data_IF_530611040672
#
_entry.id   IF_530611040672
#
_cell.length_a   1.000
_cell.length_b   1.000
_cell.length_c   1.000
_cell.angle_alpha   90.00
_cell.angle_beta   90.00
_cell.angle_gamma   90.00
#
_symmetry.space_group_name_H-M   'P 1'
#
loop_
_entity.id
_entity.type
_entity.pdbx_description
1 polymer ?
#
# COMPACT_ATOMS: atom_id res chain seq x y z
N UNK A 1 14.56 -34.69 -23.54
CA UNK A 1 13.91 -33.44 -23.30
C UNK A 1 13.06 -33.26 -22.32
N UNK A 2 13.40 -33.19 -21.08
CA UNK A 2 11.64 -33.13 -20.15
C UNK A 2 11.96 -31.84 -19.40
N UNK A 3 12.17 -30.99 -19.77
CA UNK A 3 11.88 -29.42 -18.52
C UNK A 3 10.62 -28.30 -19.62
N UNK A 4 9.81 -28.64 -18.63
CA UNK A 4 8.62 -27.46 -19.00
C UNK A 4 7.29 -27.03 -18.29
N UNK A 5 7.32 -28.47 -17.06
CA UNK A 5 6.53 -28.74 -16.19
C UNK A 5 6.33 -28.37 -14.89
N UNK A 6 8.11 -28.03 -14.38
CA UNK A 6 8.38 -28.30 -12.82
C UNK A 6 9.01 -26.66 -13.04
N UNK A 7 9.44 -25.79 -13.61
CA UNK A 7 9.86 -24.31 -13.70
C UNK A 7 8.07 -23.37 -12.99
N UNK A 8 6.95 -23.99 -13.66
CA UNK A 8 5.81 -23.44 -13.59
C UNK A 8 5.27 -23.07 -12.51
N UNK A 9 4.93 -24.67 -11.53
CA UNK A 9 5.10 -24.66 -10.52
C UNK A 9 5.68 -24.24 -9.23
N UNK A 10 7.59 -24.33 -9.31
CA UNK A 10 8.20 -23.57 -8.60
C UNK A 10 7.73 -22.31 -8.52
N UNK A 11 7.88 -21.28 -9.51
CA UNK A 11 7.53 -20.10 -9.70
C UNK A 11 6.06 -19.69 -9.07
N UNK A 12 5.08 -20.65 -9.31
CA UNK A 12 3.98 -20.66 -8.00
C UNK A 12 3.87 -20.47 -6.89
N UNK A 13 4.65 -21.63 -6.26
CA UNK A 13 4.74 -21.82 -4.72
C UNK A 13 5.72 -20.27 -4.34
N UNK A 14 6.51 -19.91 -5.19
CA UNK A 14 7.48 -18.90 -4.71
C UNK A 14 6.35 -17.51 -4.55
N UNK A 15 5.62 -17.63 -5.42
CA UNK A 15 4.68 -16.23 -5.41
C UNK A 15 3.71 -16.30 -4.43
N UNK A 16 3.33 -17.49 -3.79
CA UNK A 16 2.75 -17.63 -2.82
C UNK A 16 3.01 -17.42 -1.55
N UNK A 17 4.36 -18.09 -1.50
CA UNK A 17 5.33 -17.87 -0.21
C UNK A 17 5.45 -16.41 -0.11
N UNK A 18 5.96 -15.67 -1.06
CA UNK A 18 6.29 -13.90 -1.02
C UNK A 18 4.96 -13.44 -0.72
N UNK A 19 3.97 -13.50 -1.96
CA UNK A 19 2.63 -12.90 -1.81
C UNK A 19 1.82 -12.78 -0.58
N UNK A 20 1.32 -14.12 -0.07
CA UNK A 20 0.17 -14.16 0.65
C UNK A 20 0.25 -13.81 1.80
N UNK A 21 1.19 -13.70 2.44
CA UNK A 21 1.15 -12.81 4.21
C UNK A 21 1.26 -11.39 3.72
N UNK A 22 1.53 -10.80 2.49
CA UNK A 22 1.49 -8.86 1.82
C UNK A 22 0.33 -9.17 1.76
N UNK A 23 -0.51 -9.81 0.76
CA UNK A 23 -2.08 -9.67 0.62
C UNK A 23 -2.52 -9.39 1.59
N UNK A 24 -2.52 -9.92 2.73
CA UNK A 24 -3.32 -10.10 4.13
C UNK A 24 -2.94 -9.01 4.89
N UNK A 25 -2.00 -8.36 4.65
CA UNK A 25 -1.83 -7.10 5.66
C UNK A 25 -2.51 -5.83 4.39
N UNK A 26 -1.50 -5.88 3.06
CA UNK A 26 -2.29 -4.63 2.19
C UNK A 26 -4.03 -4.92 2.05
N UNK A 27 -5.07 -6.23 2.06
CA UNK A 27 -6.36 -6.08 2.54
C UNK A 27 -6.53 -5.38 3.05
N UNK A 28 -6.34 -5.53 4.55
CA UNK A 28 -6.89 -4.91 5.99
C UNK A 28 -6.51 -3.86 6.16
N UNK A 29 -7.74 -2.76 6.46
CA UNK A 29 -7.66 -1.31 6.65
C UNK A 29 -6.80 -1.51 7.95
N UNK A 30 -6.01 0.18 7.54
CA UNK A 30 -4.52 0.34 8.34
C UNK A 30 -5.24 0.65 9.92
N UNK A 31 -6.70 0.87 10.24
CA UNK A 31 -7.61 0.97 11.36
C UNK A 31 -7.96 -0.51 11.94
N UNK A 32 -8.16 -1.34 10.70
CA UNK A 32 -8.58 -2.65 11.42
C UNK A 32 -7.14 -3.48 11.83
N UNK A 33 -6.02 -3.50 11.15
CA UNK A 33 -4.76 -3.88 11.89
C UNK A 33 -4.65 -2.80 13.15
N UNK A 34 -4.90 -1.82 13.34
CA UNK A 34 -4.00 -0.99 14.59
C UNK A 34 -5.29 -1.68 15.86
N UNK A 35 -6.52 -2.12 15.63
CA UNK A 35 -7.31 -2.26 16.35
C UNK A 35 -7.22 -4.05 16.76
N UNK A 36 -6.13 -4.90 15.86
CA UNK A 36 -5.73 -6.07 15.84
C UNK A 36 -4.63 -6.08 17.09
N UNK A 37 -4.77 -7.27 18.25
CA UNK A 37 -3.66 -7.99 19.20
C UNK A 37 -2.33 -7.46 18.98
N UNK A 38 -1.33 -7.25 19.49
CA UNK A 38 -0.19 -6.73 19.27
C UNK A 38 0.51 -7.88 19.19
N UNK A 39 0.00 -9.37 19.26
CA UNK A 39 1.06 -10.34 19.51
C UNK A 39 0.87 -11.12 18.18
N UNK A 40 -0.53 -10.49 17.36
CA UNK A 40 -1.00 -10.99 16.31
C UNK A 40 -0.24 -10.02 14.87
N UNK A 41 -0.40 -8.85 15.10
CA UNK A 41 0.72 -7.55 14.56
C UNK A 41 2.57 -8.28 14.17
N UNK A 42 2.31 -8.88 15.24
CA UNK A 42 3.94 -8.98 15.29
C UNK A 42 4.19 -10.40 14.58
N UNK A 43 3.47 -11.07 14.94
CA UNK A 43 3.12 -12.06 13.88
C UNK A 43 3.23 -11.94 12.44
N UNK A 44 2.32 -11.51 12.08
CA UNK A 44 2.20 -10.47 10.58
C UNK A 44 3.54 -10.12 10.26
N UNK A 45 4.19 -9.14 11.35
CA UNK A 45 5.57 -9.04 10.80
C UNK A 45 6.46 -9.82 10.75
N UNK A 46 6.75 -10.61 11.25
CA UNK A 46 7.77 -12.22 11.44
C UNK A 46 7.40 -12.64 9.81
N UNK A 47 6.10 -12.75 9.42
CA UNK A 47 5.71 -13.26 8.22
C UNK A 47 6.22 -12.39 6.98
N UNK A 48 6.05 -10.92 7.05
CA UNK A 48 6.80 -10.04 6.23
C UNK A 48 7.84 -10.09 6.39
N UNK A 49 9.15 -10.75 7.09
CA UNK A 49 10.15 -10.17 7.23
C UNK A 49 10.70 -11.74 6.38
N UNK A 50 10.20 -12.91 6.48
CA UNK A 50 10.17 -14.02 5.85
C UNK A 50 9.96 -14.03 4.66
N UNK A 51 9.02 -13.44 3.93
CA UNK A 51 8.55 -12.62 2.44
C UNK A 51 9.92 -12.27 1.79
N UNK A 52 10.30 -11.37 2.42
CA UNK A 52 11.82 -10.15 2.26
C UNK A 52 12.76 -11.40 1.81
N UNK A 53 12.74 -12.27 3.02
CA UNK A 53 13.90 -12.85 2.81
C UNK A 53 14.03 -13.98 1.74
N UNK A 54 12.48 -14.54 1.71
CA UNK A 54 12.71 -15.44 0.41
C UNK A 54 12.76 -14.78 -1.05
N UNK A 55 12.22 -13.80 -1.03
CA UNK A 55 12.44 -12.37 -2.40
C UNK A 55 14.30 -12.27 -2.76
N UNK A 56 14.57 -12.10 -1.28
CA UNK A 56 16.34 -11.73 -1.45
C UNK A 56 17.01 -13.15 -2.20
N UNK A 57 16.65 -14.11 -1.55
CA UNK A 57 16.93 -15.37 -1.89
C UNK A 57 16.74 -16.03 -3.51
N UNK A 58 16.14 -15.29 -4.06
CA UNK A 58 14.93 -15.90 -5.28
C UNK A 58 15.85 -15.37 -6.36
N UNK A 59 16.48 -16.27 -7.01
CA UNK A 59 16.79 -16.00 -8.53
C UNK A 59 16.58 -16.05 -9.81
N UNK A 60 15.24 -16.54 -9.07
CA UNK A 60 14.15 -17.17 -10.62
C UNK A 60 13.55 -16.50 -11.29
N UNK A 61 13.38 -15.30 -11.02
CA UNK A 61 12.02 -14.08 -11.19
C UNK A 61 12.86 -13.14 -12.25
N UNK A 62 12.55 -12.50 -12.81
CA UNK A 62 12.76 -11.32 -13.72
C UNK A 62 12.93 -9.87 -12.84
N UNK A 63 13.56 -9.07 -13.11
CA UNK A 63 14.07 -8.09 -12.62
C UNK A 63 12.67 -6.64 -11.80
N UNK A 64 11.70 -6.99 -13.31
CA UNK A 64 10.32 -6.47 -13.12
C UNK A 64 9.64 -6.68 -12.07
N UNK A 65 9.17 -8.34 -11.54
CA UNK A 65 9.27 -9.29 -10.94
C UNK A 65 9.30 -8.67 -9.31
N UNK A 66 10.57 -8.86 -9.60
CA UNK A 66 11.32 -8.30 -8.10
C UNK A 66 11.27 -7.47 -7.61
N UNK A 67 11.13 -6.35 -8.49
CA UNK A 67 10.84 -4.76 -8.04
C UNK A 67 9.10 -4.71 -7.58
N UNK A 68 8.27 -5.51 -8.23
CA UNK A 68 6.43 -6.02 -8.26
C UNK A 68 6.58 -6.20 -7.04
N UNK A 69 7.54 -7.20 -6.22
CA UNK A 69 6.79 -8.11 -4.90
C UNK A 69 7.86 -6.84 -4.18
N UNK A 70 9.35 -6.55 -4.32
CA UNK A 70 9.71 -5.63 -3.13
C UNK A 70 8.98 -4.05 -2.94
N UNK A 71 8.16 -3.68 -4.01
CA UNK A 71 7.64 -2.58 -3.77
C UNK A 71 5.74 -3.24 -2.71
N UNK A 72 5.87 -4.53 -3.03
CA UNK A 72 4.25 -4.58 -2.16
C UNK A 72 4.35 -4.96 -0.68
N UNK A 73 6.09 -5.54 -0.39
CA UNK A 73 6.68 -6.01 0.87
C UNK A 73 7.04 -5.00 1.16
N UNK A 74 7.78 -3.60 0.48
CA UNK A 74 7.96 -2.85 1.54
C UNK A 74 6.70 -1.72 1.90
N UNK A 75 5.82 -1.68 1.23
CA UNK A 75 4.34 -1.16 1.54
C UNK A 75 3.35 -1.47 2.61
N UNK A 76 3.57 -3.12 2.91
CA UNK A 76 2.85 -3.84 3.88
C UNK A 76 3.60 -3.67 5.07
N UNK A 77 4.93 -4.06 5.06
CA UNK A 77 5.87 -3.47 6.20
C UNK A 77 5.37 -2.07 6.78
N UNK A 78 5.35 -1.29 6.28
CA UNK A 78 5.46 0.59 6.02
C UNK A 78 3.78 0.40 7.00
N UNK A 79 2.98 -0.09 6.46
CA UNK A 79 1.66 0.16 7.24
C UNK A 79 1.44 -0.71 8.14
N UNK A 80 2.22 -1.41 8.07
CA UNK A 80 2.29 -3.10 9.75
C UNK A 80 3.14 -1.86 10.69
N UNK A 81 4.28 -1.42 10.26
CA UNK A 81 5.11 -0.84 11.29
C UNK A 81 4.25 0.55 11.76
N UNK A 82 3.71 1.42 10.91
CA UNK A 82 2.78 2.24 11.23
C UNK A 82 2.06 2.05 12.12
N UNK A 83 1.45 1.23 12.39
CA UNK A 83 0.37 0.65 13.42
C UNK A 83 1.07 0.72 15.26
N UNK A 84 2.46 0.50 15.16
CA UNK A 84 3.27 0.27 16.00
C UNK A 84 4.11 1.71 16.15
N UNK A 85 3.69 2.92 15.56
CA UNK A 85 4.60 4.29 15.90
C UNK A 85 5.14 4.47 16.87
N UNK A 86 3.44 4.70 17.55
CA UNK A 86 3.87 5.44 19.04
C UNK A 86 3.89 4.76 19.71
N UNK A 87 4.46 3.27 20.16
CA UNK A 87 4.48 2.33 20.46
C UNK A 87 6.23 2.24 20.88
N UNK A 88 6.62 2.57 22.18
CA UNK A 88 8.27 2.59 21.81
C UNK A 88 8.94 0.88 22.23
N UNK A 89 8.17 -0.04 22.61
CA UNK A 89 8.14 -1.37 23.01
C UNK A 89 8.57 -2.26 20.87
N UNK A 90 8.43 -1.20 20.40
CA UNK A 90 8.21 -1.87 19.26
C UNK A 90 9.09 -1.48 18.52
N UNK A 91 9.98 -0.36 18.75
CA UNK A 91 11.58 0.42 18.18
C UNK A 91 11.78 -0.84 17.39
N UNK A 92 11.96 -1.62 17.75
CA UNK A 92 13.01 -2.42 16.30
C UNK A 92 12.31 -2.86 15.25
N UNK A 93 10.92 -2.48 15.33
CA UNK A 93 9.85 -2.94 14.00
C UNK A 93 10.13 -0.76 13.12
N UNK A 94 9.74 -0.20 13.98
CA UNK A 94 9.13 1.56 13.36
C UNK A 94 10.31 1.90 13.32
N UNK A 95 11.95 2.13 13.36
CA UNK A 95 13.10 1.93 13.50
C UNK A 95 13.34 2.29 11.31
N UNK A 96 12.85 0.92 11.06
CA UNK A 96 13.69 0.51 10.05
C UNK A 96 12.56 1.49 9.01
N UNK A 97 11.54 2.50 9.17
CA UNK A 97 11.09 3.53 8.39
C UNK A 97 11.61 5.29 9.11
N UNK A 98 11.17 6.07 8.15
CA UNK A 98 11.49 7.38 8.12
C UNK A 98 10.19 8.08 8.31
N UNK A 99 9.94 9.03 9.51
CA UNK A 99 9.47 9.90 9.73
C UNK A 99 8.06 10.28 8.36
N UNK A 100 8.95 10.97 7.41
CA UNK A 100 8.33 10.77 6.24
C UNK A 100 7.55 9.90 5.94
N UNK A 101 8.07 8.64 5.32
CA UNK A 101 7.30 7.01 5.23
C UNK A 101 6.12 6.98 6.22
N UNK A 102 6.30 7.25 7.05
CA UNK A 102 4.92 7.43 7.73
C UNK A 102 3.94 8.32 7.66
N UNK A 103 4.20 9.33 7.58
CA UNK A 103 3.75 10.66 7.56
C UNK A 103 2.91 10.41 5.96
N UNK A 104 3.79 10.35 5.26
CA UNK A 104 2.94 9.80 3.61
C UNK A 104 1.79 9.05 3.49
N UNK A 105 2.24 7.51 4.10
CA UNK A 105 1.50 6.41 4.39
C UNK A 105 0.06 7.03 5.07
N UNK A 106 0.01 7.22 6.46
CA UNK A 106 -1.31 7.82 6.55
C UNK A 106 -1.85 8.93 5.96
N UNK A 107 -0.88 10.27 5.17
CA UNK A 107 -2.01 10.93 4.25
C UNK A 107 -3.13 10.17 3.24
N UNK A 108 -2.19 9.09 2.52
CA UNK A 108 -2.57 8.58 1.65
C UNK A 108 -3.84 7.27 2.01
N UNK A 109 -3.38 6.69 3.21
CA UNK A 109 -4.73 6.51 3.84
C UNK A 109 -5.90 6.23 4.11
N UNK A 110 -6.17 7.91 4.41
CA UNK A 110 -6.89 8.62 4.17
C UNK A 110 -8.36 8.65 3.25
N UNK A 111 -7.37 8.55 2.20
CA UNK A 111 -7.88 8.29 0.74
C UNK A 111 -8.47 6.72 0.56
N UNK A 112 -8.34 6.16 1.30
CA UNK A 112 -8.88 4.44 1.32
C UNK A 112 -10.11 4.38 1.20
N UNK A 113 -11.19 5.84 2.04
CA UNK A 113 -12.56 5.25 1.85
C UNK A 113 -13.20 5.26 0.65
N UNK A 114 -12.28 5.66 -0.31
CA UNK A 114 -12.58 5.68 -1.76
C UNK A 114 -12.43 4.25 -2.63
N UNK A 115 -12.08 3.28 -1.86
CA UNK A 115 -11.45 1.54 -2.19
C UNK A 115 -13.44 0.95 -2.44
N UNK A 116 -13.91 1.50 -1.20
CA UNK A 116 -15.57 1.00 -1.51
C UNK A 116 -16.72 1.66 -1.96
N UNK A 117 -16.45 3.05 -2.48
CA UNK A 117 -17.79 3.73 -3.28
C UNK A 117 -17.13 3.33 -4.84
N UNK A 118 -18.37 3.04 -5.61
CA UNK A 118 -18.38 3.06 -7.10
C UNK A 118 -18.11 4.66 -7.53
N UNK A 119 -17.88 4.75 -8.80
CA UNK A 119 -17.55 5.91 -9.45
C UNK A 119 -19.01 6.78 -9.47
N UNK A 120 -20.08 6.33 -9.21
CA UNK A 120 -21.39 6.72 -9.45
C UNK A 120 -21.84 7.02 -8.13
N UNK A 121 -21.43 6.32 -6.94
CA UNK A 121 -21.19 6.64 -5.95
C UNK A 121 -20.72 8.44 -5.18
N UNK A 122 -19.30 8.25 -5.91
CA UNK A 122 -17.98 9.27 -5.71
C UNK A 122 -19.22 10.31 -6.61
N UNK A 123 -19.82 9.98 -7.55
CA UNK A 123 -20.45 11.53 -8.06
C UNK A 123 -21.97 11.91 -7.69
N UNK A 124 -22.61 11.23 -6.89
CA UNK A 124 -23.73 11.23 -6.19
C UNK A 124 -23.40 12.12 -4.84
N UNK A 125 -22.27 11.87 -4.49
CA UNK A 125 -21.72 12.59 -2.86
C UNK A 125 -20.93 14.08 -3.50
N UNK A 126 -20.39 14.18 -4.83
CA UNK A 126 -20.06 15.39 -5.53
C UNK A 126 -21.62 16.03 -5.45
N UNK A 127 -22.60 16.07 -6.29
CA UNK A 127 -23.65 16.23 -6.53
C UNK A 127 -24.23 16.94 -4.95
N UNK A 128 -24.92 15.95 -4.22
CA UNK A 128 -24.94 16.76 -2.74
C UNK A 128 -24.36 17.71 -1.57
N UNK A 129 -23.87 18.14 -2.51
CA UNK A 129 -22.12 18.74 -1.51
C UNK A 129 -22.41 18.89 -0.09
N UNK A 130 -23.02 17.80 0.37
CA UNK A 130 -23.48 17.55 1.38
C UNK A 130 -22.89 16.15 2.34
N UNK A 131 -21.40 15.73 2.59
CA UNK A 131 -20.81 14.95 3.13
C UNK A 131 -19.85 15.16 3.65
N UNK A 132 -19.12 14.37 3.94
CA UNK A 132 -17.44 14.56 4.65
C UNK A 132 -16.87 14.04 3.61
N UNK A 133 -17.96 13.19 2.67
CA UNK A 133 -17.01 12.63 1.35
C UNK A 133 -16.91 14.01 0.34
N UNK A 134 -17.76 14.64 0.55
CA UNK A 134 -17.21 15.47 -0.27
C UNK A 134 -15.90 16.37 0.27
N UNK A 135 -16.08 16.75 1.48
CA UNK A 135 -14.55 17.75 1.61
C UNK A 135 -13.25 16.60 1.72
N UNK A 136 -13.19 15.10 1.67
CA UNK A 136 -12.24 14.20 1.16
C UNK A 136 -12.36 14.08 -0.06
N UNK A 137 -12.95 14.45 -0.94
CA UNK A 137 -12.77 15.03 -2.64
C UNK A 137 -12.05 16.11 -2.58
N UNK A 138 -12.61 16.98 -2.18
CA UNK A 138 -12.01 18.20 -2.11
C UNK A 138 -10.32 18.35 -1.41
N UNK A 139 -10.46 17.78 -0.54
CA UNK A 139 -9.02 17.50 0.47
C UNK A 139 -8.21 16.91 -0.81
N UNK A 140 -8.49 16.03 -1.37
CA UNK A 140 -8.05 14.86 -2.20
C UNK A 140 -7.08 15.89 -3.37
N UNK A 141 -8.07 16.46 -4.24
CA UNK A 141 -7.65 17.00 -4.99
C UNK A 141 -6.40 18.18 -5.02
N UNK A 142 -6.57 19.01 -3.71
CA UNK A 142 -5.46 19.43 -3.04
C UNK A 142 -4.31 19.37 -2.67
N UNK A 143 -4.63 18.03 -1.96
CA UNK A 143 -3.45 17.41 -2.05
C UNK A 143 -2.62 16.84 -3.06
N UNK A 144 -3.38 15.76 -4.03
CA UNK A 144 -3.02 15.41 -4.98
C UNK A 144 -1.95 15.93 -5.94
N UNK A 145 -2.24 17.06 -5.86
CA UNK A 145 -1.42 18.02 -7.21
C UNK A 145 0.02 18.15 -5.87
N UNK A 146 -0.08 17.82 -5.16
CA UNK A 146 1.26 18.17 -4.08
C UNK A 146 2.12 16.82 -3.84
N UNK A 147 1.11 16.09 -3.32
CA UNK A 147 1.84 14.49 -2.90
C UNK A 147 2.52 13.43 -3.84
N UNK A 148 2.01 13.60 -5.22
CA UNK A 148 2.36 12.34 -6.20
C UNK A 148 4.14 12.87 -6.74
N UNK A 149 4.04 14.74 -7.26
CA UNK A 149 5.55 14.72 -7.18
C UNK A 149 6.36 14.75 -6.08
N UNK A 150 5.69 15.13 -4.99
CA UNK A 150 6.81 15.39 -3.58
C UNK A 150 6.87 14.06 -2.88
N UNK A 151 6.52 12.94 -3.25
CA UNK A 151 6.66 11.37 -2.70
C UNK A 151 8.33 11.20 -3.14
N UNK A 152 8.61 11.42 -4.81
CA UNK A 152 9.25 11.23 -5.39
C UNK A 152 11.08 12.48 -5.57
N UNK A 153 10.29 13.23 -5.35
CA UNK A 153 11.29 14.50 -5.02
C UNK A 153 12.13 14.26 -3.39
N UNK A 154 11.28 13.39 -2.32
CA UNK A 154 11.86 13.51 -0.91
C UNK A 154 12.71 12.23 -0.95
N UNK A 155 14.48 12.36 -0.64
CA UNK A 155 15.37 11.46 -0.63
C UNK A 155 15.30 10.81 0.41
N UNK A 156 14.47 11.08 1.42
CA UNK A 156 14.18 10.38 3.08
C UNK A 156 12.89 9.52 3.04
N UNK A 157 12.60 9.28 1.42
CA UNK A 157 11.03 8.01 1.35
C UNK A 157 12.09 7.01 0.16
N UNK A 158 12.23 5.70 0.68
CA UNK A 158 13.03 4.66 -0.21
C UNK A 158 12.19 4.96 -1.45
N UNK A 159 12.82 4.36 -2.48
CA UNK A 159 12.32 4.45 -4.27
C UNK A 159 10.96 3.39 -3.96
N UNK A 160 11.44 2.03 -3.46
CA UNK A 160 10.29 0.67 -3.13
C UNK A 160 9.07 1.17 -2.31
N UNK A 161 9.06 2.24 -1.42
CA UNK A 161 7.99 2.35 -0.79
C UNK A 161 7.51 3.71 -1.66
N UNK A 162 8.02 4.57 -2.26
CA UNK A 162 7.44 5.62 -3.11
C UNK A 162 7.12 4.93 -4.60
N UNK A 163 7.74 4.23 -5.08
CA UNK A 163 6.80 3.27 -6.21
C UNK A 163 5.38 2.75 -5.56
N UNK A 164 5.44 2.18 -4.26
CA UNK A 164 4.24 0.78 -3.74
C UNK A 164 2.88 2.09 -3.20
N UNK A 165 3.50 2.85 -2.68
CA UNK A 165 2.73 4.60 -2.70
C UNK A 165 1.82 5.06 -3.82
N UNK A 166 2.80 5.27 -4.49
CA UNK A 166 2.15 5.81 -5.97
C UNK A 166 1.31 4.70 -6.53
N UNK A 167 1.25 3.42 -6.98
CA UNK A 167 1.11 2.67 -7.58
C UNK A 167 -0.40 2.22 -6.40
N UNK A 168 -0.33 2.24 -5.66
CA UNK A 168 -1.93 2.43 -4.69
C UNK A 168 -2.71 3.81 -4.65
N UNK A 169 -2.16 4.77 -4.78
CA UNK A 169 -2.79 6.07 -5.09
C UNK A 169 -3.19 6.06 -6.18
N UNK A 170 -2.22 5.61 -7.40
CA UNK A 170 -2.69 6.20 -8.45
C UNK A 170 -4.02 5.45 -9.09
N UNK A 171 -4.61 4.44 -8.38
CA UNK A 171 -5.92 3.49 -8.87
C UNK A 171 -7.33 4.29 -7.95
N UNK A 172 -6.79 4.55 -6.73
CA UNK A 172 -8.19 5.63 -6.03
C UNK A 172 -8.08 7.22 -7.10
N UNK A 173 -7.07 7.78 -7.57
CA UNK A 173 -7.16 8.88 -8.37
C UNK A 173 -7.47 8.95 -9.13
N UNK A 174 -7.57 8.22 -10.46
CA UNK A 174 -7.90 7.38 -11.43
C UNK A 174 -9.60 7.47 -11.51
N UNK A 175 -9.76 6.68 -10.60
CA UNK A 175 -11.50 6.35 -9.88
C UNK A 175 -12.30 7.94 -9.67
N UNK A 176 -11.51 8.85 -9.21
CA UNK A 176 -12.26 10.26 -8.52
C UNK A 176 -12.08 11.33 -9.97
N UNK A 177 -10.73 11.37 -10.23
CA UNK A 177 -11.03 11.80 -11.74
C UNK A 177 -12.10 11.87 -12.92
N UNK A 178 -12.29 10.17 -12.96
CA UNK A 178 -13.11 9.76 -13.38
C UNK A 178 -14.67 10.32 -13.59
N UNK A 179 -14.82 9.94 -12.10
CA UNK A 179 -16.19 10.72 -11.57
C UNK A 179 -16.27 12.34 -11.01
N UNK A 180 -15.04 12.97 -11.64
CA UNK A 180 -15.44 14.51 -11.28
C UNK A 180 -15.57 14.36 -12.82
N UNK A 181 -14.63 14.05 -13.81
CA UNK A 181 -14.70 14.33 -15.36
C UNK A 181 -16.57 13.89 -15.97
N UNK A 182 -16.66 13.00 -15.53
CA UNK A 182 -18.54 12.63 -15.65
C UNK A 182 -19.31 12.62 -15.04
N UNK A 183 -19.14 13.95 -13.72
CA UNK A 183 -19.69 15.11 -13.56
C UNK A 183 -20.27 16.14 -13.90
N UNK A 184 -19.04 16.74 -14.53
CA UNK A 184 -18.86 17.79 -15.05
C UNK A 184 -19.38 18.20 -16.75
N UNK A 185 -19.42 16.72 -17.34
CA UNK A 185 -20.41 16.22 -18.73
C UNK A 185 -21.48 15.84 -18.49
#
# INVERSE_FOLDING_TARGET
MKYGKDASSENREIYISILSPVNVVLRKGYQDLLHEDDFKRILLWNKLEESRQVLEETTSISLDEYHHFENKIALARLKLATTFHNNSDFSNITKNFTEHEFEFFLIIEEFRIFDSYSIEEIKKNIKSKDSKIYESIKSHVEKMKISSYKIFENYEIRESIAHAINDSYKERTEKIETALVEYLY
#
